data_IF_994234819927
#
_entry.id   IF_994234819927
#
_cell.length_a   1.000
_cell.length_b   1.000
_cell.length_c   1.000
_cell.angle_alpha   90.00
_cell.angle_beta   90.00
_cell.angle_gamma   90.00
#
_symmetry.space_group_name_H-M   'P 1'
#
loop_
_entity.id
_entity.type
_entity.pdbx_description
1 polymer ?
#
# COMPACT_ATOMS: atom_id res chain seq x y z
N UNK A 1 -22.10 13.86 -23.23
CA UNK A 1 -21.10 15.28 -23.78
C UNK A 1 -20.43 14.70 -24.56
N UNK A 2 -19.45 13.87 -24.23
CA UNK A 2 -18.13 13.36 -24.92
C UNK A 2 -18.10 12.50 -26.65
N UNK A 3 -19.46 11.86 -26.63
CA UNK A 3 -19.82 11.13 -27.70
C UNK A 3 -18.91 9.65 -27.14
N UNK A 4 -18.55 9.03 -28.41
CA UNK A 4 -17.61 7.78 -28.70
C UNK A 4 -16.53 8.01 -27.96
N UNK A 5 -16.21 6.62 -27.21
CA UNK A 5 -14.71 6.15 -26.68
C UNK A 5 -13.69 5.79 -28.10
N UNK A 6 -12.42 5.93 -27.85
CA UNK A 6 -11.58 6.81 -26.88
C UNK A 6 -11.88 8.50 -27.28
N UNK A 7 -12.15 9.23 -26.03
CA UNK A 7 -12.47 10.74 -26.21
C UNK A 7 -11.36 11.43 -26.32
N UNK A 8 -11.36 12.25 -27.28
CA UNK A 8 -9.96 13.18 -27.43
C UNK A 8 -9.44 14.01 -26.25
N UNK A 9 -8.61 14.64 -26.39
CA UNK A 9 -8.51 16.05 -25.46
C UNK A 9 -9.34 16.99 -25.46
N UNK A 10 -8.74 17.67 -26.51
CA UNK A 10 -9.70 18.67 -26.76
C UNK A 10 -10.88 18.63 -26.50
N UNK A 11 -11.84 17.63 -26.74
CA UNK A 11 -13.06 17.31 -26.45
C UNK A 11 -13.48 17.40 -24.72
N UNK A 12 -12.21 16.33 -24.26
CA UNK A 12 -12.40 16.24 -22.26
C UNK A 12 -12.49 18.00 -21.79
N UNK A 13 -11.28 18.58 -22.42
CA UNK A 13 -10.81 20.02 -21.79
C UNK A 13 -12.06 20.62 -22.15
N UNK A 14 -12.83 20.45 -23.48
CA UNK A 14 -13.49 21.16 -23.87
C UNK A 14 -14.91 21.46 -22.64
N UNK A 15 -15.68 20.09 -22.93
CA UNK A 15 -16.36 20.26 -21.40
C UNK A 15 -15.98 20.18 -20.11
N UNK A 16 -14.74 20.46 -19.63
CA UNK A 16 -14.18 20.67 -18.44
C UNK A 16 -14.73 21.89 -18.16
N UNK A 17 -14.55 22.68 -19.10
CA UNK A 17 -15.02 24.20 -19.01
C UNK A 17 -16.48 24.49 -19.30
N UNK A 18 -17.01 23.77 -19.74
CA UNK A 18 -18.40 24.08 -19.95
C UNK A 18 -19.41 23.32 -19.12
N UNK A 19 -19.10 22.27 -18.76
CA UNK A 19 -19.92 21.75 -17.26
C UNK A 19 -18.85 20.48 -16.36
N UNK A 20 -18.07 20.97 -16.01
CA UNK A 20 -16.67 20.14 -15.53
C UNK A 20 -17.92 18.58 -14.26
N UNK A 21 -19.11 19.29 -13.88
CA UNK A 21 -20.15 18.44 -13.01
C UNK A 21 -20.45 17.09 -14.20
N UNK A 22 -20.94 17.47 -15.19
CA UNK A 22 -21.56 16.62 -16.20
C UNK A 22 -20.03 15.77 -16.67
N UNK A 23 -19.34 16.90 -16.54
CA UNK A 23 -17.64 15.69 -16.76
C UNK A 23 -17.47 14.45 -16.60
N UNK A 24 -17.35 14.72 -14.88
CA UNK A 24 -16.90 14.04 -13.89
C UNK A 24 -18.35 12.73 -13.72
N UNK A 25 -19.29 12.90 -13.56
CA UNK A 25 -20.59 12.01 -13.73
C UNK A 25 -20.41 11.20 -15.20
N UNK A 26 -19.70 11.57 -16.25
CA UNK A 26 -19.80 10.88 -17.61
C UNK A 26 -18.30 10.00 -17.18
N UNK A 27 -17.47 10.52 -16.31
CA UNK A 27 -16.14 9.72 -16.12
C UNK A 27 -16.71 8.57 -15.20
N UNK A 28 -17.36 9.00 -14.69
CA UNK A 28 -17.96 7.93 -13.44
C UNK A 28 -18.21 6.42 -14.65
N UNK A 29 -18.81 6.79 -15.53
CA UNK A 29 -19.20 5.66 -15.98
C UNK A 29 -18.30 5.19 -16.98
N UNK A 30 -17.48 5.23 -16.59
CA UNK A 30 -16.01 4.80 -18.14
C UNK A 30 -15.97 3.49 -17.23
N UNK A 31 -15.94 2.37 -18.52
CA UNK A 31 -15.40 0.73 -17.98
C UNK A 31 -14.17 0.23 -17.41
N UNK A 32 -13.38 1.48 -17.96
CA UNK A 32 -11.90 1.00 -17.39
C UNK A 32 -11.49 1.80 -15.80
N UNK A 33 -12.63 2.54 -14.82
CA UNK A 33 -12.90 3.58 -13.97
C UNK A 33 -13.30 1.97 -12.99
N UNK A 34 -13.94 1.27 -13.01
CA UNK A 34 -13.92 -0.04 -12.19
C UNK A 34 -12.91 -0.97 -12.21
N UNK A 35 -12.19 -1.41 -13.01
CA UNK A 35 -11.59 -2.05 -13.41
C UNK A 35 -10.41 -1.31 -12.88
N UNK A 36 -9.75 -0.28 -13.20
CA UNK A 36 -8.95 0.86 -12.45
C UNK A 36 -8.88 1.06 -10.84
N UNK A 37 -10.10 1.07 -10.48
CA UNK A 37 -10.41 0.74 -8.95
C UNK A 37 -10.26 -0.17 -8.20
N UNK A 38 -10.74 -1.40 -8.66
CA UNK A 38 -10.32 -2.46 -8.57
C UNK A 38 -9.13 -3.13 -8.40
N UNK A 39 -7.82 -2.65 -9.38
CA UNK A 39 -6.31 -2.64 -9.35
C UNK A 39 -5.79 -2.16 -8.51
N UNK A 40 -6.31 -0.64 -7.97
CA UNK A 40 -6.05 -0.07 -6.88
C UNK A 40 -6.43 -0.54 -5.56
N UNK A 41 -7.53 -1.38 -5.59
CA UNK A 41 -7.95 -2.03 -4.17
C UNK A 41 -6.75 -3.30 -3.88
N UNK A 42 -6.70 -4.00 -4.79
CA UNK A 42 -6.03 -5.25 -4.90
C UNK A 42 -4.87 -4.62 -4.47
N UNK A 43 -3.57 -3.89 -5.45
CA UNK A 43 -1.99 -3.60 -4.81
C UNK A 43 -2.46 -2.50 -3.32
N UNK A 44 -3.54 -1.86 -2.93
CA UNK A 44 -3.57 -1.29 -1.65
C UNK A 44 -3.63 -2.10 -0.69
N UNK A 45 -4.50 -3.36 -0.70
CA UNK A 45 -4.17 -4.65 -0.10
C UNK A 45 -3.30 -5.54 0.40
N UNK A 46 -2.94 -5.91 -0.73
CA UNK A 46 -1.00 -6.13 -0.66
C UNK A 46 -0.05 -5.40 0.24
N UNK A 47 -0.13 -4.00 -0.27
CA UNK A 47 0.76 -3.46 0.59
C UNK A 47 0.61 -3.56 1.89
N UNK A 48 -0.87 -3.07 2.47
CA UNK A 48 -0.93 -3.19 3.73
C UNK A 48 -0.91 -4.68 4.40
N UNK A 49 -0.86 -5.69 3.48
CA UNK A 49 0.04 -6.82 4.37
C UNK A 49 0.99 -7.12 4.40
N UNK A 50 1.57 -6.79 3.35
CA UNK A 50 3.06 -7.04 3.21
C UNK A 50 3.65 -6.03 4.11
N UNK A 51 3.30 -4.83 5.24
CA UNK A 51 3.62 -3.86 5.51
C UNK A 51 3.12 -4.67 7.09
N UNK A 52 1.82 -4.95 6.86
CA UNK A 52 1.56 -5.64 8.82
C UNK A 52 2.81 -6.75 8.45
N UNK A 53 2.92 -8.00 7.69
CA UNK A 53 4.02 -8.70 7.83
C UNK A 53 5.32 -8.27 8.11
N UNK A 54 5.88 -7.48 7.62
CA UNK A 54 7.24 -6.48 7.68
C UNK A 54 7.19 -5.89 8.79
N UNK A 55 6.14 -5.20 9.69
CA UNK A 55 6.60 -4.73 11.46
C UNK A 55 6.60 -6.07 12.02
N UNK A 56 5.83 -7.05 11.68
CA UNK A 56 5.86 -8.32 12.64
C UNK A 56 7.24 -9.32 12.32
N UNK A 57 7.54 -9.26 11.32
CA UNK A 57 9.38 -9.71 11.21
C UNK A 57 9.98 -8.59 11.54
N UNK A 58 9.90 -7.23 12.05
CA UNK A 58 10.93 -6.23 12.40
C UNK A 58 10.86 -6.76 14.45
N UNK A 59 9.65 -6.77 15.06
CA UNK A 59 8.90 -7.10 16.10
C UNK A 59 10.01 -8.70 16.02
N UNK A 60 9.44 -9.88 15.52
CA UNK A 60 10.81 -10.77 15.90
C UNK A 60 12.50 -10.41 15.95
N UNK A 61 12.50 -9.95 14.86
CA UNK A 61 14.06 -9.69 15.38
C UNK A 61 14.69 -8.64 16.00
N UNK A 62 13.53 -7.95 16.58
CA UNK A 62 14.13 -7.22 17.99
C UNK A 62 13.87 -7.89 18.75
N UNK A 63 12.99 -8.88 19.42
CA UNK A 63 12.90 -9.57 20.19
C UNK A 63 14.05 -10.87 20.42
N UNK A 64 14.43 -11.07 19.18
CA UNK A 64 15.90 -11.85 19.13
C UNK A 64 17.06 -11.45 19.85
N UNK A 65 17.23 -10.20 18.79
CA UNK A 65 18.38 -9.06 20.05
C UNK A 65 18.16 -8.88 21.01
N UNK A 66 17.57 -9.07 21.85
CA UNK A 66 16.95 -9.03 23.42
C UNK A 66 17.41 -10.01 23.62
N UNK A 67 17.20 -11.61 23.52
CA UNK A 67 17.44 -12.78 23.91
C UNK A 67 18.82 -12.78 23.59
N UNK A 68 19.56 -12.31 22.63
CA UNK A 68 21.21 -12.83 22.38
C UNK A 68 21.84 -11.89 23.28
N UNK A 69 20.95 -10.76 23.72
CA UNK A 69 22.07 -9.85 24.82
C UNK A 69 21.66 -10.93 26.28
N UNK A 70 20.79 -10.64 26.91
CA UNK A 70 20.22 -11.69 27.77
C UNK A 70 19.58 -12.82 27.44
N UNK A 71 20.79 -14.10 27.48
CA UNK A 71 19.81 -15.60 27.30
C UNK A 71 18.59 -15.57 27.77
N UNK A 72 18.30 -15.33 29.02
CA UNK A 72 17.43 -15.57 30.22
C UNK A 72 16.81 -14.41 30.62
N UNK A 73 15.66 -13.58 30.07
CA UNK A 73 14.80 -13.04 30.79
C UNK A 73 15.01 -12.55 32.90
N UNK A 74 15.60 -11.82 33.25
CA UNK A 74 15.83 -10.99 34.18
C UNK A 74 14.49 -10.25 34.75
N UNK A 75 14.61 -10.38 36.04
CA UNK A 75 14.08 -9.72 36.93
C UNK A 75 13.81 -8.32 36.39
N UNK A 76 14.87 -7.48 35.56
CA UNK A 76 15.69 -6.06 35.44
C UNK A 76 15.10 -5.94 34.43
N UNK A 77 14.68 -6.76 33.45
CA UNK A 77 14.60 -7.31 31.48
C UNK A 77 13.00 -7.38 31.21
N UNK A 78 12.39 -8.32 32.56
CA UNK A 78 11.10 -8.71 32.18
C UNK A 78 10.29 -7.66 31.85
N UNK A 79 10.10 -6.12 32.48
CA UNK A 79 8.81 -5.11 31.31
C UNK A 79 9.46 -5.19 30.04
N UNK A 80 10.56 -5.44 29.59
CA UNK A 80 11.15 -5.26 28.50
C UNK A 80 10.51 -6.02 27.24
N UNK A 81 10.83 -7.48 28.19
CA UNK A 81 9.88 -8.41 27.64
C UNK A 81 8.39 -8.98 27.60
N UNK A 82 7.82 -7.84 28.44
CA UNK A 82 6.65 -8.12 28.66
C UNK A 82 5.93 -7.18 27.58
N UNK A 83 6.79 -5.79 27.27
CA UNK A 83 6.27 -5.01 25.89
C UNK A 83 6.67 -5.84 24.76
N UNK A 84 7.75 -6.40 24.48
CA UNK A 84 7.87 -6.93 22.89
C UNK A 84 6.79 -8.24 23.07
N UNK A 85 6.73 -9.03 24.04
CA UNK A 85 4.92 -10.43 23.78
C UNK A 85 3.79 -9.36 23.43
N UNK A 86 3.85 -8.08 24.11
CA UNK A 86 2.20 -7.87 23.90
C UNK A 86 2.62 -7.19 22.42
N UNK A 87 3.70 -6.40 21.67
CA UNK A 87 3.96 -6.07 20.84
C UNK A 87 3.85 -6.80 19.67
N UNK A 88 4.34 -8.52 19.99
CA UNK A 88 4.71 -9.60 18.83
C UNK A 88 3.55 -9.80 18.72
N UNK A 89 1.91 -10.44 19.91
CA UNK A 89 1.16 -10.66 19.87
C UNK A 89 0.14 -9.63 18.75
N UNK A 90 -0.04 -8.03 19.10
CA UNK A 90 -0.52 -7.35 18.20
C UNK A 90 -0.52 -7.60 17.12
N UNK A 91 1.08 -7.55 16.50
CA UNK A 91 1.83 -7.58 14.96
C UNK A 91 1.07 -8.81 14.58
N UNK A 92 1.40 -9.74 15.21
CA UNK A 92 0.96 -11.17 14.57
C UNK A 92 -0.87 -10.75 14.61
N UNK A 93 -1.87 -10.40 15.30
CA UNK A 93 -3.20 -10.15 15.05
C UNK A 93 -3.25 -9.47 14.06
N UNK A 94 -2.67 -7.90 13.91
CA UNK A 94 -2.43 -7.49 12.36
C UNK A 94 -2.54 -7.97 11.26
N UNK A 95 -0.95 -8.71 11.39
CA UNK A 95 -1.41 -8.97 9.86
C UNK A 95 -1.96 -10.64 9.79
N UNK A 96 -2.50 -11.17 10.92
CA UNK A 96 -4.22 -12.22 10.45
C UNK A 96 -5.23 -11.36 9.78
N UNK A 97 -5.32 -10.26 10.24
CA UNK A 97 -6.68 -9.37 9.89
C UNK A 97 -6.64 -8.56 8.39
N UNK A 98 -4.74 -8.37 8.42
CA UNK A 98 -4.89 -7.58 7.37
C UNK A 98 -4.63 -8.51 6.18
N UNK A 99 -4.25 -10.20 6.09
CA UNK A 99 -4.49 -11.07 5.27
C UNK A 99 -5.98 -11.43 5.48
N UNK A 100 -6.66 -11.52 6.01
CA UNK A 100 -8.32 -12.03 6.07
C UNK A 100 -8.77 -10.93 4.84
N UNK A 101 -8.34 -9.57 5.37
CA UNK A 101 -9.13 -8.63 4.71
C UNK A 101 -8.45 -7.97 3.06
N UNK A 102 -7.10 -9.01 2.84
CA UNK A 102 -6.68 -9.25 1.15
C UNK A 102 -7.84 -10.07 0.71
N UNK A 103 -8.11 -11.52 1.17
CA UNK A 103 -9.21 -12.37 0.96
C UNK A 103 -10.36 -12.25 0.63
N UNK A 104 -11.11 -11.15 1.57
CA UNK A 104 -12.19 -10.23 1.26
C UNK A 104 -12.14 -9.68 0.03
N UNK A 105 -11.42 -8.37 -0.15
CA UNK A 105 -11.03 -7.97 -1.18
C UNK A 105 -10.68 -8.26 -2.62
N UNK A 106 -9.89 -9.63 -2.41
CA UNK A 106 -9.67 -10.27 -3.62
C UNK A 106 -11.33 -10.98 -4.42
N UNK A 107 -11.85 -11.51 -3.46
CA UNK A 107 -12.93 -11.84 -3.48
C UNK A 107 -13.93 -11.07 -3.87
N UNK A 108 -14.34 -9.87 -3.05
CA UNK A 108 -15.20 -8.52 -4.25
C UNK A 108 -14.70 -8.14 -5.01
N UNK A 109 -13.59 -8.25 -5.41
CA UNK A 109 -12.63 -7.46 -7.11
C UNK A 109 -12.76 -8.69 -7.86
N UNK A 110 -12.80 -10.21 -7.79
CA UNK A 110 -13.64 -11.17 -8.42
C UNK A 110 -14.71 -10.91 -9.07
N UNK A 111 -15.41 -10.07 -8.59
CA UNK A 111 -17.14 -10.15 -8.65
C UNK A 111 -17.32 -9.23 -9.64
N UNK A 112 -16.61 -7.91 -9.31
CA UNK A 112 -16.27 -6.56 -10.30
C UNK A 112 -15.48 -6.79 -11.48
N UNK A 113 -14.79 -8.13 -12.02
CA UNK A 113 -13.67 -7.81 -12.64
C UNK A 113 -14.54 -8.52 -13.41
N UNK A 114 -13.90 -8.75 -15.08
CA UNK A 114 -14.12 -9.67 -16.10
C UNK A 114 -13.90 -10.88 -15.69
N UNK A 115 -14.12 -12.23 -16.51
CA UNK A 115 -13.70 -13.40 -15.71
C UNK A 115 -12.22 -13.44 -16.50
N UNK A 116 -11.42 -13.88 -15.60
CA UNK A 116 -10.28 -14.06 -15.43
C UNK A 116 -9.69 -15.36 -15.69
N UNK A 117 -9.16 -15.44 -16.71
CA UNK A 117 -8.57 -16.79 -17.08
C UNK A 117 -7.61 -17.28 -16.30
N UNK A 118 -7.92 -19.00 -15.74
CA UNK A 118 -7.31 -19.65 -14.39
C UNK A 118 -7.34 -19.19 -13.20
N UNK A 119 -8.01 -18.44 -13.03
CA UNK A 119 -7.81 -17.44 -11.21
C UNK A 119 -7.97 -18.57 -9.98
N UNK A 120 -9.20 -19.79 -10.66
CA UNK A 120 -9.27 -20.26 -9.34
C UNK A 120 -8.34 -21.62 -9.32
N UNK A 121 -7.64 -21.62 -10.57
CA UNK A 121 -6.64 -22.52 -10.71
C UNK A 121 -5.40 -22.15 -9.78
N UNK A 122 -5.03 -20.82 -10.52
CA UNK A 122 -3.56 -20.13 -9.78
C UNK A 122 -4.01 -20.25 -8.16
N UNK A 123 -5.29 -19.51 -7.39
CA UNK A 123 -5.82 -19.96 -6.50
C UNK A 123 -5.78 -20.93 -5.49
N UNK A 124 -5.96 -22.32 -5.98
CA UNK A 124 -5.39 -23.09 -5.77
C UNK A 124 -4.07 -24.04 -5.75
N UNK A 125 -3.68 -23.32 -7.08
CA UNK A 125 -2.17 -23.86 -6.72
C UNK A 125 -1.15 -23.45 -5.22
N UNK A 126 -1.59 -21.59 -5.13
CA UNK A 126 -0.85 -21.24 -4.13
C UNK A 126 -1.54 -21.41 -3.35
N UNK A 127 -2.43 -21.48 -2.64
CA UNK A 127 -3.65 -21.78 -1.57
C UNK A 127 -3.95 -22.84 -1.20
N UNK A 128 -4.08 -23.75 -2.00
CA UNK A 128 -5.04 -25.28 -1.87
C UNK A 128 -3.89 -26.30 -1.11
N UNK A 129 -4.42 -27.04 -0.37
CA UNK A 129 -3.45 -27.93 0.15
C UNK A 129 -2.49 -27.55 1.11
N UNK A 130 -2.31 -26.13 1.06
CA UNK A 130 -1.27 -25.48 1.65
C UNK A 130 -1.46 -24.78 3.33
N UNK A 131 -1.01 -25.95 4.54
CA UNK A 131 -2.28 -25.22 5.80
C UNK A 131 -2.15 -23.59 6.17
N UNK A 132 -0.52 -23.06 5.77
CA UNK A 132 -0.29 -21.74 6.23
C UNK A 132 -1.71 -20.96 6.46
N UNK A 133 -2.24 -20.90 4.73
CA UNK A 133 -3.14 -19.94 4.71
C UNK A 133 -4.31 -20.26 5.34
N UNK A 134 -5.20 -21.40 5.69
CA UNK A 134 -6.16 -21.26 6.34
C UNK A 134 -5.85 -20.98 8.12
N UNK A 135 -4.58 -21.40 7.82
CA UNK A 135 -3.95 -21.17 9.96
C UNK A 135 -4.36 -19.98 9.87
N UNK A 136 -3.73 -18.95 9.20
CA UNK A 136 -3.28 -17.28 9.51
C UNK A 136 -4.61 -16.97 9.37
N UNK A 137 -5.77 -17.23 8.92
CA UNK A 137 -7.13 -16.95 8.43
C UNK A 137 -8.00 -17.12 9.94
N UNK A 138 -7.76 -18.44 10.26
CA UNK A 138 -8.29 -18.49 11.48
C UNK A 138 -7.71 -18.13 13.00
N UNK A 139 -6.58 -17.55 13.07
CA UNK A 139 -5.77 -17.37 13.94
C UNK A 139 -6.01 -15.98 14.40
N UNK A 140 -6.74 -15.58 13.17
CA UNK A 140 -7.35 -14.04 13.76
C UNK A 140 -8.85 -14.06 14.22
N UNK A 141 -9.79 -15.50 13.87
CA UNK A 141 -10.41 -15.62 14.80
C UNK A 141 -10.56 -15.86 16.55
N UNK A 142 -9.32 -17.28 16.14
CA UNK A 142 -8.76 -17.54 17.08
C UNK A 142 -8.61 -16.26 18.33
N UNK A 143 -8.07 -15.03 17.74
CA UNK A 143 -7.59 -13.94 18.56
C UNK A 143 -8.94 -12.81 19.03
N UNK A 144 -9.76 -12.96 17.67
CA UNK A 144 -11.10 -12.54 18.50
C UNK A 144 -12.13 -12.97 19.19
N UNK A 145 -11.89 -14.62 19.12
CA UNK A 145 -13.41 -15.02 20.00
C UNK A 145 -12.73 -15.99 21.08
N UNK A 146 -11.62 -15.79 21.30
CA UNK A 146 -11.14 -17.12 22.59
C UNK A 146 -9.95 -16.67 23.43
N UNK A 147 -9.32 -16.49 23.02
CA UNK A 147 -7.32 -16.00 23.61
C UNK A 147 -6.44 -15.61 22.62
N UNK A 148 -5.64 -14.46 23.23
CA UNK A 148 -4.48 -13.67 22.86
C UNK A 148 -3.37 -15.11 22.06
N UNK A 149 -2.63 -15.32 20.71
CA UNK A 149 -1.78 -16.31 20.53
C UNK A 149 -0.69 -15.61 20.86
N UNK A 150 -0.54 -16.18 22.64
CA UNK A 150 1.30 -16.13 22.85
C UNK A 150 2.11 -16.58 22.50
N UNK A 151 3.49 -16.07 22.51
CA UNK A 151 4.69 -16.55 21.98
C UNK A 151 5.32 -17.26 22.66
N UNK A 152 6.03 -18.52 22.49
CA UNK A 152 7.47 -18.94 23.30
C UNK A 152 8.20 -18.81 22.90
N UNK A 153 9.51 -18.85 23.24
CA UNK A 153 10.81 -18.84 22.60
C UNK A 153 12.13 -20.27 23.30
N UNK A 154 12.68 -20.76 22.18
CA UNK A 154 13.64 -21.56 22.44
C UNK A 154 14.63 -21.40 22.00
N UNK A 155 16.10 -21.38 22.54
CA UNK A 155 17.49 -21.25 22.49
C UNK A 155 17.53 -22.67 21.82
N UNK A 156 18.88 -22.85 20.87
CA UNK A 156 19.06 -23.84 20.49
C UNK A 156 20.38 -23.63 19.41
N UNK A 157 21.48 -24.63 19.50
CA UNK A 157 22.64 -24.63 19.10
C UNK A 157 23.29 -26.02 18.38
N UNK A 158 23.33 -25.65 16.89
CA UNK A 158 23.40 -26.51 15.84
C UNK A 158 24.90 -26.30 15.43
N UNK A 159 25.15 -27.38 15.38
CA UNK A 159 26.84 -27.84 15.28
C UNK A 159 27.11 -28.32 13.74
N UNK A 160 27.67 -27.96 13.15
CA UNK A 160 28.14 -27.86 11.54
C UNK A 160 29.32 -28.78 11.62
N UNK A 161 29.36 -29.83 10.93
CA UNK A 161 30.57 -30.46 10.73
C UNK A 161 31.31 -30.07 9.36
N UNK A 162 31.46 -28.81 9.47
CA UNK A 162 32.21 -28.18 8.41
C UNK A 162 32.84 -26.71 8.67
N UNK A 163 33.19 -25.90 8.03
CA UNK A 163 33.67 -24.55 8.50
C UNK A 163 32.93 -23.75 9.09
N UNK A 164 31.24 -23.53 9.04
CA UNK A 164 30.29 -23.13 9.51
C UNK A 164 30.41 -22.93 11.23
N UNK A 165 31.33 -24.90 11.33
CA UNK A 165 31.43 -23.86 13.20
C UNK A 165 30.51 -24.81 13.77
N UNK A 166 30.08 -23.40 15.29
CA UNK A 166 28.41 -23.99 15.82
C UNK A 166 27.78 -22.53 15.46
N UNK A 167 26.48 -22.84 15.22
CA UNK A 167 25.52 -21.46 14.80
C UNK A 167 24.34 -21.66 16.07
N UNK A 168 24.42 -20.99 16.78
CA UNK A 168 22.98 -20.65 17.71
C UNK A 168 22.28 -19.71 16.99
N UNK A 169 20.79 -20.08 17.50
CA UNK A 169 19.56 -19.85 17.01
C UNK A 169 18.86 -19.57 17.77
N UNK A 170 17.65 -18.71 18.23
CA UNK A 170 16.58 -18.46 18.89
C UNK A 170 15.56 -18.94 17.96
N UNK A 171 14.88 -19.08 18.19
CA UNK A 171 13.28 -19.71 17.74
C UNK A 171 11.84 -19.30 18.17
N UNK A 172 11.31 -18.14 17.38
CA UNK A 172 10.15 -17.70 18.12
C UNK A 172 8.78 -18.51 17.86
N UNK A 173 8.16 -19.34 18.11
CA UNK A 173 7.25 -20.37 18.01
C UNK A 173 5.76 -19.83 18.89
N UNK A 174 4.69 -20.21 18.40
CA UNK A 174 3.24 -20.99 19.50
C UNK A 174 3.30 -22.00 19.22
N UNK A 175 2.37 -22.46 20.74
CA UNK A 175 2.85 -24.44 20.90
C UNK A 175 1.08 -24.32 20.44
N UNK A 176 1.31 -25.19 19.35
CA UNK A 176 -0.20 -25.35 18.81
C UNK A 176 -0.67 -26.47 19.44
N UNK A 177 -0.59 -27.53 21.10
CA UNK A 177 -1.24 -27.89 22.03
C UNK A 177 -2.39 -27.04 22.74
N UNK A 178 -1.71 -25.55 22.76
CA UNK A 178 -2.53 -24.89 23.63
C UNK A 178 -3.16 -23.96 22.12
N UNK A 179 -3.06 -23.57 21.10
CA UNK A 179 -4.15 -23.53 20.12
C UNK A 179 -5.10 -24.38 19.91
N UNK A 180 -5.01 -25.67 19.68
CA UNK A 180 -6.15 -26.55 19.70
C UNK A 180 -7.07 -26.75 20.98
N UNK A 181 -6.88 -26.02 22.04
CA UNK A 181 -8.15 -25.79 22.63
C UNK A 181 -9.18 -25.23 22.35
N UNK A 182 -8.80 -24.27 21.44
CA UNK A 182 -10.01 -23.72 20.44
C UNK A 182 -10.52 -24.66 19.78
N UNK A 183 -11.92 -24.77 20.05
CA UNK A 183 -12.72 -25.62 19.13
C UNK A 183 -13.07 -25.36 17.47
N UNK A 184 -13.45 -24.25 17.69
CA UNK A 184 -13.35 -23.66 16.12
C UNK A 184 -12.73 -23.39 14.85
N UNK A 185 -11.53 -24.50 14.72
CA UNK A 185 -10.25 -24.10 14.18
C UNK A 185 -10.74 -24.77 12.78
N UNK A 186 -11.08 -24.48 11.68
CA UNK A 186 -11.44 -25.13 10.30
C UNK A 186 -10.66 -26.32 10.25
N UNK A 187 -10.82 -27.24 9.61
CA UNK A 187 -10.51 -28.57 9.01
C UNK A 187 -8.90 -28.49 8.65
N UNK A 188 -9.03 -27.45 8.07
CA UNK A 188 -7.39 -27.57 7.52
C UNK A 188 -6.77 -26.76 8.47
N UNK A 189 -6.81 -25.95 9.34
CA UNK A 189 -5.95 -25.32 10.25
C UNK A 189 -5.95 -26.51 11.29
N UNK A 190 -7.04 -26.91 11.77
CA UNK A 190 -7.12 -28.43 12.88
C UNK A 190 -5.51 -29.59 12.18
N UNK A 191 -6.08 -29.96 11.07
CA UNK A 191 -4.84 -30.58 10.57
C UNK A 191 -3.14 -30.19 10.79
N UNK A 192 -3.13 -28.61 10.45
CA UNK A 192 -2.27 -27.89 10.17
C UNK A 192 -1.57 -28.21 11.72
N UNK A 193 -2.31 -28.19 12.60
CA UNK A 193 -2.01 -27.38 14.20
C UNK A 193 -1.74 -29.16 14.82
N UNK A 194 -2.47 -30.04 14.17
CA UNK A 194 -1.89 -31.41 15.02
C UNK A 194 -0.81 -31.93 14.05
N UNK A 195 -0.18 -31.51 13.13
CA UNK A 195 1.24 -31.91 12.63
C UNK A 195 1.89 -31.21 12.66
N UNK A 196 2.40 -30.09 13.45
CA UNK A 196 3.43 -29.47 14.14
C UNK A 196 2.66 -29.08 15.62
N UNK A 197 4.15 -29.77 16.19
CA UNK A 197 4.01 -29.23 17.56
C UNK A 197 3.97 -28.14 18.11
N UNK A 198 5.30 -27.36 16.93
CA UNK A 198 5.60 -25.82 17.59
C UNK A 198 5.55 -24.90 15.96
N UNK A 199 5.02 -23.71 16.04
CA UNK A 199 4.77 -23.14 14.87
C UNK A 199 5.90 -21.93 14.79
N UNK A 200 6.90 -22.21 14.04
CA UNK A 200 7.65 -21.00 13.78
C UNK A 200 6.82 -19.51 13.31
N UNK A 201 6.73 -18.85 13.88
CA UNK A 201 5.92 -17.27 13.35
C UNK A 201 6.60 -16.56 12.01
N UNK A 202 7.89 -16.66 12.35
CA UNK A 202 8.66 -15.98 11.30
C UNK A 202 8.82 -16.70 9.73
N UNK A 203 9.07 -17.92 9.77
CA UNK A 203 8.39 -19.03 8.72
C UNK A 203 6.76 -19.37 8.23
N UNK A 204 5.71 -19.34 9.03
CA UNK A 204 4.94 -19.02 8.81
C UNK A 204 4.42 -17.99 8.07
N UNK A 205 4.74 -16.72 8.37
CA UNK A 205 3.83 -15.35 7.58
C UNK A 205 5.25 -15.20 6.74
N UNK A 206 6.38 -15.32 6.64
CA UNK A 206 7.18 -15.31 5.42
C UNK A 206 6.83 -15.86 4.04
N UNK A 207 6.40 -17.50 4.33
CA UNK A 207 6.08 -18.53 3.48
C UNK A 207 4.75 -17.65 2.66
N UNK A 208 3.72 -17.56 3.82
CA UNK A 208 2.71 -16.94 3.10
C UNK A 208 2.54 -16.05 2.86
N UNK A 209 3.43 -14.59 3.20
CA UNK A 209 3.65 -13.21 2.49
C UNK A 209 4.38 -13.82 0.88
N UNK A 210 5.04 -14.39 0.68
CA UNK A 210 5.58 -15.02 -0.78
C UNK A 210 4.88 -15.19 -1.51
N UNK A 211 3.52 -16.37 -0.99
CA UNK A 211 2.50 -16.64 -2.13
C UNK A 211 1.39 -15.36 -2.00
N UNK A 212 0.79 -14.27 -1.12
CA UNK A 212 0.15 -13.51 -1.42
C UNK A 212 0.92 -12.50 -2.50
N UNK A 213 2.38 -11.89 -2.31
CA UNK A 213 3.13 -11.39 -3.27
C UNK A 213 2.76 -12.23 -4.62
N UNK A 214 3.28 -13.28 -4.88
CA UNK A 214 3.71 -14.11 -5.93
C UNK A 214 1.89 -14.11 -6.89
N UNK A 215 0.90 -14.29 -5.81
CA UNK A 215 -0.75 -14.44 -6.14
C UNK A 215 -1.09 -12.74 -6.94
N UNK A 216 -0.51 -11.88 -6.21
CA UNK A 216 -1.22 -10.34 -6.13
C UNK A 216 -0.56 -9.65 -7.80
N UNK A 217 0.69 -10.12 -7.68
CA UNK A 217 1.58 -9.69 -8.85
C UNK A 217 1.23 -10.62 -10.17
N UNK A 218 1.04 -11.59 -10.05
CA UNK A 218 -0.06 -12.23 -11.36
C UNK A 218 -1.30 -11.70 -11.30
N UNK A 219 -2.26 -11.81 -10.55
CA UNK A 219 -3.49 -11.55 -10.63
C UNK A 219 -3.35 -9.78 -11.88
N UNK A 220 -2.50 -9.22 -10.91
CA UNK A 220 -2.87 -7.77 -11.33
C UNK A 220 -1.93 -7.63 -12.93
N UNK A 221 -1.21 -8.47 -13.35
CA UNK A 221 -0.59 -8.48 -14.78
C UNK A 221 -1.72 -9.26 -15.43
N UNK A 222 -2.41 -10.14 -15.28
CA UNK A 222 -3.44 -10.45 -15.99
C UNK A 222 -4.78 -9.44 -16.08
N UNK A 223 -5.12 -9.13 -15.16
CA UNK A 223 -5.87 -7.92 -15.57
C UNK A 223 -5.26 -7.01 -16.10
N UNK A 224 -4.59 -6.29 -16.35
CA UNK A 224 -3.87 -5.43 -17.06
C UNK A 224 -3.67 -5.75 -18.52
N UNK A 225 -3.37 -7.57 -18.81
CA UNK A 225 -3.52 -8.14 -20.11
C UNK A 225 -5.03 -7.80 -20.73
N UNK A 226 -5.98 -8.27 -19.66
CA UNK A 226 -6.94 -8.30 -20.17
C UNK A 226 -8.16 -7.06 -20.26
N UNK A 227 -7.95 -5.95 -19.71
CA UNK A 227 -8.67 -4.72 -19.94
C UNK A 227 -7.81 -3.49 -19.37
N UNK A 228 -6.40 -3.40 -20.02
CA UNK A 228 -5.55 -2.58 -19.87
C UNK A 228 -5.85 -1.78 -20.82
N UNK A 229 -6.26 -2.05 -21.52
CA UNK A 229 -6.90 -0.71 -23.26
C UNK A 229 -8.01 0.28 -22.66
N UNK A 230 -8.90 -0.62 -21.71
CA UNK A 230 -10.24 0.12 -21.15
C UNK A 230 -8.75 1.27 -20.07
N UNK A 231 -8.31 0.55 -18.91
CA UNK A 231 -7.94 1.19 -17.67
C UNK A 231 -6.72 2.62 -18.33
N UNK A 232 -6.45 2.45 -19.43
CA UNK A 232 -5.33 3.12 -20.32
C UNK A 232 -5.99 4.08 -20.46
N UNK A 233 -7.13 4.46 -21.21
CA UNK A 233 -7.96 5.22 -21.64
C UNK A 233 -8.53 5.53 -20.41
N UNK A 234 -9.32 5.41 -19.70
CA UNK A 234 -10.06 5.89 -18.51
C UNK A 234 -8.47 6.93 -17.66
N UNK A 235 -7.64 6.32 -17.56
CA UNK A 235 -6.11 6.73 -17.03
C UNK A 235 -6.00 7.93 -17.82
N UNK A 236 -5.73 7.84 -18.39
CA UNK A 236 -5.52 9.16 -19.87
C UNK A 236 -6.92 10.12 -19.54
N UNK A 237 -8.09 10.11 -19.68
CA UNK A 237 -9.31 10.56 -19.65
C UNK A 237 -8.87 12.08 -18.24
N UNK A 238 -9.02 11.21 -17.18
CA UNK A 238 -8.47 11.28 -15.75
C UNK A 238 -7.20 12.52 -15.82
N UNK A 239 -6.08 11.81 -16.21
CA UNK A 239 -4.88 12.62 -16.44
C UNK A 239 -5.29 13.95 -17.07
N UNK A 240 -6.03 14.64 -17.83
CA UNK A 240 -6.37 15.48 -18.88
C UNK A 240 -7.54 16.37 -17.71
N UNK A 241 -7.95 15.47 -17.15
CA UNK A 241 -9.04 16.78 -16.08
C UNK A 241 -8.54 17.14 -15.17
N UNK A 242 -8.11 16.38 -14.61
CA UNK A 242 -7.00 16.59 -13.36
C UNK A 242 -5.77 18.11 -13.92
N UNK A 243 -5.41 18.10 -15.25
CA UNK A 243 -4.64 19.03 -15.56
C UNK A 243 -5.59 20.22 -15.99
N UNK A 244 -6.46 20.35 -16.44
CA UNK A 244 -7.42 21.52 -16.59
C UNK A 244 -8.09 21.69 -15.49
N UNK A 245 -8.16 21.02 -14.50
CA UNK A 245 -8.82 21.46 -12.61
C UNK A 245 -7.44 22.66 -12.22
N UNK A 246 -6.03 21.33 -12.40
CA UNK A 246 -5.20 22.44 -12.26
C UNK A 246 -4.55 23.78 -13.09
N UNK A 247 -5.01 23.88 -14.01
CA UNK A 247 -4.69 25.12 -14.26
C UNK A 247 -5.83 26.15 -14.11
N UNK A 248 -7.35 25.55 -14.20
CA UNK A 248 -8.25 26.37 -13.12
C UNK A 248 -7.62 27.25 -11.79
N UNK A 249 -7.07 26.21 -11.06
CA UNK A 249 -6.54 26.68 -9.54
C UNK A 249 -5.13 27.55 -10.03
N UNK A 250 -4.50 27.44 -10.64
CA UNK A 250 -3.14 28.49 -11.28
C UNK A 250 -3.71 29.81 -11.53
N UNK A 251 -4.63 29.79 -12.85
CA UNK A 251 -4.94 30.53 -13.17
C UNK A 251 -5.72 31.45 -12.36
N UNK A 252 -6.13 31.10 -10.95
CA UNK A 252 -6.66 32.17 -9.90
C UNK A 252 -5.48 32.73 -9.07
N UNK A 253 -4.48 31.61 -8.88
CA UNK A 253 -3.71 32.43 -8.26
C UNK A 253 -2.45 33.60 -8.79
N UNK A 254 -2.24 32.87 -10.31
CA UNK A 254 -1.64 33.92 -11.60
C UNK A 254 -2.82 35.42 -10.98
N UNK A 255 -3.79 35.31 -11.29
CA UNK A 255 -4.61 36.69 -10.85
C UNK A 255 -5.02 37.22 -9.81
N UNK A 256 -4.84 36.69 -8.90
CA UNK A 256 -4.88 37.27 -7.05
C UNK A 256 -3.30 37.14 -7.01
N UNK A 257 -1.83 36.99 -7.95
CA UNK A 257 -0.93 37.78 -8.03
C UNK A 257 -0.91 38.92 -7.90
N UNK A 258 -0.51 40.38 -6.81
CA UNK A 258 -0.37 41.46 -7.09
C UNK A 258 1.17 41.76 -6.99
N UNK A 259 1.33 42.39 -8.58
CA UNK A 259 2.56 43.36 -8.79
C UNK A 259 3.34 43.76 -8.03
N UNK A 260 2.45 44.14 -6.93
CA UNK A 260 3.46 45.23 -5.58
C UNK A 260 3.62 44.13 -3.99
N UNK A 261 2.74 43.23 -4.66
CA UNK A 261 3.23 42.30 -3.39
C UNK A 261 4.79 42.16 -2.66
N UNK A 262 4.47 42.54 -1.56
CA UNK A 262 6.26 41.77 -1.04
C UNK A 262 6.17 40.75 -1.13
N UNK A 263 5.48 39.32 -0.85
CA UNK A 263 4.86 38.58 -0.89
C UNK A 263 4.75 37.73 -2.09
N UNK A 264 5.26 37.19 -3.52
CA UNK A 264 4.96 37.09 -4.08
C UNK A 264 4.47 35.56 -4.57
N UNK A 265 5.08 35.11 -3.50
CA UNK A 265 4.65 33.06 -3.43
C UNK A 265 3.69 33.40 -2.32
N UNK A 266 2.98 34.12 -2.14
CA UNK A 266 1.42 33.59 -1.26
C UNK A 266 0.58 33.70 -1.94
N UNK A 267 0.45 33.72 -3.55
CA UNK A 267 -0.73 33.19 -3.99
C UNK A 267 -1.06 31.53 -4.53
N UNK A 268 0.19 31.11 -4.35
CA UNK A 268 0.69 30.08 -4.52
C UNK A 268 0.90 29.12 -3.35
N UNK A 269 0.76 29.90 -2.20
CA UNK A 269 0.99 29.00 -1.01
C UNK A 269 0.27 27.73 -0.65
N UNK A 270 -1.21 27.54 -1.38
CA UNK A 270 -1.68 26.68 -1.13
C UNK A 270 -1.59 24.92 -2.14
N UNK A 271 -0.06 25.57 -3.10
CA UNK A 271 -0.03 24.58 -4.22
C UNK A 271 1.46 24.23 -3.97
N UNK A 272 2.08 24.66 -2.88
CA UNK A 272 3.61 24.19 -2.57
C UNK A 272 3.55 23.51 -1.43
N UNK A 273 4.44 22.51 -1.11
CA UNK A 273 4.76 22.01 -0.18
C UNK A 273 5.68 22.48 0.87
N UNK A 274 6.15 22.26 1.90
CA UNK A 274 7.30 23.27 2.54
C UNK A 274 8.08 22.93 2.65
N UNK A 275 8.85 22.28 1.75
CA UNK A 275 10.18 21.65 1.05
C UNK A 275 10.44 23.03 -0.41
N UNK A 276 9.04 22.54 -1.12
CA UNK A 276 9.87 23.72 -2.35
C UNK A 276 9.12 24.93 -2.09
N UNK A 277 8.22 25.65 -1.02
CA UNK A 277 8.62 27.11 -0.26
C UNK A 277 10.00 27.25 -0.43
N UNK A 278 10.67 26.29 0.51
CA UNK A 278 12.00 26.94 1.36
C UNK A 278 12.92 26.92 0.02
N UNK A 279 12.82 25.89 -0.66
CA UNK A 279 13.64 25.97 -1.92
C UNK A 279 13.13 27.34 -3.01
N UNK A 280 12.19 27.83 -3.28
CA UNK A 280 11.70 28.85 -4.15
C UNK A 280 12.25 30.37 -3.38
N UNK A 281 11.92 30.46 -2.50
CA UNK A 281 12.56 31.55 -1.28
C UNK A 281 14.41 31.56 -1.29
N UNK A 282 15.00 30.38 -1.67
CA UNK A 282 16.47 30.75 -1.68
C UNK A 282 16.76 31.42 -3.15
N UNK A 283 15.92 31.75 -3.96
CA UNK A 283 16.12 32.38 -5.57
C UNK A 283 15.30 33.61 -5.08
N UNK A 284 16.36 35.21 -5.63
CA UNK A 284 15.99 36.05 -5.58
C UNK A 284 14.47 36.39 -5.99
N UNK A 285 13.20 36.96 -5.27
CA UNK A 285 12.36 37.28 -5.47
C UNK A 285 12.02 37.98 -6.96
N UNK A 286 11.24 37.45 -7.79
CA UNK A 286 10.74 38.03 -8.97
C UNK A 286 11.43 37.56 -10.05
N UNK A 287 12.91 36.97 -9.94
CA UNK A 287 14.04 36.65 -10.52
C UNK A 287 13.51 35.38 -11.63
N UNK A 288 14.15 35.89 -13.48
CA UNK A 288 13.90 34.53 -13.89
C UNK A 288 13.85 32.97 -13.82
N UNK A 289 15.12 32.88 -12.69
CA UNK A 289 15.00 31.73 -12.07
C UNK A 289 14.08 31.02 -11.06
N UNK A 290 13.77 32.11 -10.22
CA UNK A 290 12.82 31.08 -9.69
C UNK A 290 11.50 31.51 -10.33
N UNK A 291 10.62 32.20 -11.25
CA UNK A 291 10.13 31.62 -12.19
C UNK A 291 9.68 30.86 -12.86
N UNK A 292 11.10 30.08 -13.48
CA UNK A 292 11.46 28.61 -13.58
C UNK A 292 11.38 27.79 -13.28
N UNK A 293 11.79 27.67 -12.09
CA UNK A 293 11.75 27.18 -10.61
C UNK A 293 9.67 26.62 -10.00
N UNK A 294 9.42 27.56 -10.09
CA UNK A 294 7.71 27.65 -9.74
C UNK A 294 7.42 27.30 -11.06
N UNK A 295 8.31 27.31 -12.39
CA UNK A 295 6.95 26.49 -13.45
C UNK A 295 7.32 24.95 -12.92
N UNK A 296 8.44 24.62 -12.91
CA UNK A 296 8.51 23.47 -12.80
C UNK A 296 7.88 22.50 -11.99
N UNK A 297 8.14 23.09 -10.24
CA UNK A 297 7.56 22.26 -9.01
C UNK A 297 5.81 23.05 -9.68
N UNK A 298 5.04 23.51 -10.23
CA UNK A 298 3.50 23.80 -10.75
C UNK A 298 3.19 23.25 -11.71
N UNK A 299 4.29 22.24 -12.37
CA UNK A 299 3.40 22.19 -13.82
C UNK A 299 3.12 20.47 -13.88
N UNK A 300 2.11 20.40 -12.43
CA UNK A 300 1.34 18.90 -12.08
C UNK A 300 0.93 18.24 -13.25
N UNK A 301 0.60 17.72 -13.95
CA UNK A 301 0.08 16.79 -15.49
C UNK A 301 0.40 18.05 -16.36
N UNK A 302 1.07 19.11 -16.43
CA UNK A 302 1.78 19.78 -17.68
C UNK A 302 0.28 20.91 -17.47
N UNK A 303 0.16 21.18 -16.48
CA UNK A 303 -1.38 22.38 -16.14
C UNK A 303 -0.66 23.75 -16.61
N UNK A 304 1.09 23.98 -15.98
CA UNK A 304 1.39 25.19 -16.00
C UNK A 304 2.11 25.47 -17.37
N UNK A 305 1.74 25.90 -18.42
CA UNK A 305 2.37 25.84 -20.00
C UNK A 305 2.96 27.26 -20.00
N UNK A 306 2.51 27.54 -21.17
CA UNK A 306 3.69 28.37 -21.67
C UNK A 306 2.41 29.88 -21.69
N UNK A 307 1.26 29.38 -21.84
CA UNK A 307 0.58 30.61 -21.83
C UNK A 307 0.24 31.24 -20.24
N UNK A 308 0.31 30.37 -19.16
CA UNK A 308 0.39 30.83 -17.83
C UNK A 308 1.28 30.89 -17.33
N UNK A 309 2.21 30.85 -17.60
CA UNK A 309 3.75 31.03 -17.21
C UNK A 309 4.03 32.56 -17.88
N UNK A 310 4.02 32.62 -19.08
CA UNK A 310 3.85 34.20 -19.54
C UNK A 310 2.59 35.24 -18.98
N UNK A 311 1.94 35.11 -18.75
CA UNK A 311 0.82 35.52 -17.61
C UNK A 311 1.49 36.09 -16.58
N UNK A 312 2.21 34.75 -15.55
CA UNK A 312 2.71 35.37 -14.35
C UNK A 312 4.01 35.69 -14.67
N UNK A 313 4.89 35.66 -15.81
CA UNK A 313 6.10 36.57 -16.01
C UNK A 313 5.86 38.18 -16.24
N UNK A 314 4.56 38.13 -17.21
CA UNK A 314 4.30 39.93 -17.60
C UNK A 314 3.89 40.62 -15.80
N UNK A 315 3.45 40.00 -15.00
CA UNK A 315 3.01 40.41 -13.78
C UNK A 315 3.94 40.70 -12.67
N UNK A 316 5.26 40.20 -13.27
CA UNK A 316 6.51 40.00 -12.21
C UNK A 316 7.31 40.84 -12.48
N UNK A 317 7.09 41.71 -13.88
CA UNK A 317 7.53 42.92 -14.36
C UNK A 317 7.23 43.99 -13.82
N UNK A 318 6.00 44.01 -13.51
CA UNK A 318 5.31 45.16 -13.25
C UNK A 318 5.87 46.16 -11.46
#
# INVERSE_FOLDING_TARGET
MLGKRPWSEERISKAYWHDHKALEEELATHPGRVYHLEMVRIKKGGEIFEKATEELTEVISAYKRELDKESIPTRRTQSRFDLLDTTLCMRMIMASVAAMSLVDYSRRSRRNLPEIPNFDDMRKQLFSGEPPHEFIQDLRNYAAHYDLPTSEWEFSVIWHNDARGKEERIDLFIDSKKLLEFNDWKPASRAFLSRNERIGLEEVFSQYKQKVVNFNQWLLSVIEKEVGENIQDYRRSVVIVERERWRCRLTLAISRTDPKATDFLGAFHEHLTLQEKVELECYPTRSDKQLERLREVLNVYGAFDDELYEELRKKSQI
#
